data_IF_447020552808
#
_entry.id   IF_447020552808
#
_cell.length_a   1.000
_cell.length_b   1.000
_cell.length_c   1.000
_cell.angle_alpha   90.00
_cell.angle_beta   90.00
_cell.angle_gamma   90.00
#
_symmetry.space_group_name_H-M   'P 1'
#
loop_
_entity.id
_entity.type
_entity.pdbx_description
1 polymer ?
#
# COMPACT_ATOMS: atom_id res chain seq x y z
N UNK A 1 29.24 -7.18 1.89
CA UNK A 1 29.16 -7.22 3.19
C UNK A 1 28.24 -8.08 3.78
N UNK A 2 27.11 -7.55 4.68
CA UNK A 2 25.75 -7.94 4.87
C UNK A 2 25.46 -9.49 4.17
N UNK A 3 25.80 -9.52 3.02
CA UNK A 3 25.16 -10.99 2.42
C UNK A 3 26.65 -12.21 2.91
N UNK A 4 27.41 -11.71 3.49
CA UNK A 4 28.70 -12.83 3.65
C UNK A 4 28.54 -12.86 4.90
N UNK A 5 28.37 -11.92 6.10
CA UNK A 5 28.20 -11.65 7.16
C UNK A 5 26.74 -12.32 8.45
N UNK A 6 25.77 -12.68 7.59
CA UNK A 6 24.51 -13.11 8.08
C UNK A 6 24.57 -14.45 8.26
N UNK A 7 24.75 -15.31 9.12
CA UNK A 7 24.51 -16.74 9.46
C UNK A 7 23.53 -16.75 8.81
N UNK A 8 22.74 -17.78 7.86
CA UNK A 8 22.14 -18.24 7.07
C UNK A 8 20.67 -18.84 8.60
N UNK A 9 19.75 -17.53 8.41
CA UNK A 9 18.55 -17.97 8.93
C UNK A 9 18.08 -19.34 8.74
N UNK A 10 18.08 -20.41 9.11
CA UNK A 10 17.91 -21.36 8.84
C UNK A 10 16.35 -21.78 8.51
N UNK A 11 15.75 -20.95 8.28
CA UNK A 11 14.43 -20.73 7.49
C UNK A 11 14.50 -20.86 5.87
N UNK A 12 15.08 -19.84 5.42
CA UNK A 12 15.63 -18.91 4.37
C UNK A 12 16.44 -19.45 3.16
N UNK A 13 16.11 -19.64 2.19
CA UNK A 13 17.01 -20.48 1.13
C UNK A 13 17.99 -19.16 0.76
N UNK A 14 19.35 -19.55 0.38
CA UNK A 14 20.24 -18.22 -0.07
C UNK A 14 19.99 -17.34 -0.70
N UNK A 15 19.12 -18.01 -2.07
CA UNK A 15 18.59 -16.54 -3.33
C UNK A 15 17.43 -15.67 -2.15
N UNK A 16 16.82 -15.85 -1.19
CA UNK A 16 15.10 -15.36 -0.63
C UNK A 16 16.06 -14.23 0.33
N UNK A 17 17.15 -14.91 1.04
CA UNK A 17 18.11 -14.57 1.55
C UNK A 17 18.85 -12.80 1.23
N UNK A 18 19.51 -12.99 -0.17
CA UNK A 18 20.24 -12.04 -1.06
C UNK A 18 19.04 -10.90 -1.46
N UNK A 19 18.07 -11.37 -1.62
CA UNK A 19 16.60 -10.36 -2.06
C UNK A 19 15.88 -9.97 -0.77
N UNK A 20 16.23 -10.38 0.29
CA UNK A 20 15.46 -9.90 1.24
C UNK A 20 16.84 -8.86 2.16
N UNK A 21 18.08 -8.84 1.61
CA UNK A 21 19.18 -8.01 2.28
C UNK A 21 19.10 -6.96 1.31
N UNK A 22 18.52 -7.08 -0.54
CA UNK A 22 18.50 -6.08 -1.19
C UNK A 22 17.12 -5.12 -1.24
N UNK A 23 16.16 -5.84 -0.40
CA UNK A 23 15.03 -5.51 -0.33
C UNK A 23 15.39 -4.16 0.92
N UNK A 24 15.99 -4.71 2.00
CA UNK A 24 15.94 -3.89 3.33
C UNK A 24 16.99 -2.59 3.48
N UNK A 25 17.72 -2.46 2.20
CA UNK A 25 18.84 -1.72 1.94
C UNK A 25 18.22 -0.88 0.93
N UNK A 26 17.34 -0.53 -0.26
CA UNK A 26 16.69 -0.37 -0.93
C UNK A 26 15.71 0.38 -0.49
N UNK A 27 14.77 -0.28 0.54
CA UNK A 27 13.85 0.80 2.22
C UNK A 27 14.60 1.38 2.64
N UNK A 28 15.70 1.34 3.02
CA UNK A 28 16.64 2.07 4.12
C UNK A 28 17.26 3.37 3.22
N UNK A 29 17.57 3.28 1.82
CA UNK A 29 18.48 4.47 1.06
C UNK A 29 17.27 5.00 0.64
N UNK A 30 16.01 4.93 0.75
CA UNK A 30 14.42 5.40 -0.01
C UNK A 30 13.84 6.40 1.03
N UNK A 31 14.61 6.30 2.50
CA UNK A 31 14.16 6.15 3.82
C UNK A 31 13.35 5.00 4.66
N UNK A 32 13.29 5.26 6.19
CA UNK A 32 13.24 4.00 6.66
C UNK A 32 11.16 4.42 7.22
N UNK A 33 11.05 5.52 6.94
CA UNK A 33 9.46 5.86 7.80
C UNK A 33 9.04 6.88 6.60
N UNK A 34 7.68 6.97 6.23
CA UNK A 34 6.58 7.59 5.59
C UNK A 34 6.56 8.75 6.58
N UNK A 35 7.08 10.13 5.85
CA UNK A 35 7.18 11.31 6.00
C UNK A 35 5.75 12.18 5.27
N UNK A 36 5.29 12.86 6.93
CA UNK A 36 3.66 13.91 6.26
C UNK A 36 3.95 15.38 5.38
N UNK A 37 3.16 16.19 5.57
CA UNK A 37 3.27 17.04 4.77
C UNK A 37 3.52 17.78 6.07
N UNK A 38 3.73 18.49 6.06
CA UNK A 38 4.39 19.47 6.89
C UNK A 38 3.33 20.79 6.69
N UNK A 39 2.05 21.11 7.53
CA UNK A 39 1.29 21.71 7.86
C UNK A 39 1.15 22.64 9.15
N UNK A 40 2.54 22.96 9.50
CA UNK A 40 2.93 23.93 10.79
C UNK A 40 2.92 25.57 9.92
N UNK A 41 2.40 26.06 11.67
CA UNK A 41 2.79 27.78 11.17
C UNK A 41 1.67 28.42 10.97
N UNK A 42 1.40 29.57 10.67
CA UNK A 42 0.45 30.60 10.24
C UNK A 42 -0.56 30.49 9.63
N UNK A 43 -1.73 30.09 9.81
CA UNK A 43 -2.64 30.01 8.76
C UNK A 43 -2.72 31.00 7.73
N UNK A 44 -3.63 31.38 6.50
CA UNK A 44 -3.32 29.93 5.48
C UNK A 44 -1.74 29.02 5.57
N UNK A 45 -1.51 27.91 5.59
CA UNK A 45 -0.29 27.15 5.39
C UNK A 45 -0.07 27.14 3.66
N UNK A 46 1.56 28.04 3.96
CA UNK A 46 1.66 27.89 2.41
C UNK A 46 2.57 26.43 2.03
N UNK A 47 2.46 25.88 0.75
CA UNK A 47 2.69 24.99 0.80
C UNK A 47 3.44 25.39 -1.33
N UNK A 48 4.24 25.12 -1.44
CA UNK A 48 4.86 25.74 -3.17
C UNK A 48 5.52 24.49 -3.74
N UNK A 49 4.95 24.46 -4.86
CA UNK A 49 5.28 23.35 -5.91
C UNK A 49 6.47 23.86 -6.84
N UNK A 50 7.57 22.92 -6.95
CA UNK A 50 8.40 23.75 -7.60
C UNK A 50 9.45 22.37 -8.66
N UNK A 51 9.80 22.85 -9.80
CA UNK A 51 10.31 21.36 -10.77
C UNK A 51 10.19 21.77 -12.39
N UNK A 52 10.76 20.94 -12.83
CA UNK A 52 10.57 21.08 -14.46
C UNK A 52 9.56 21.04 -14.74
N UNK A 53 9.62 21.86 -16.30
CA UNK A 53 8.77 22.07 -17.27
C UNK A 53 7.91 20.69 -18.08
N UNK A 54 6.35 20.19 -17.73
CA UNK A 54 6.22 18.91 -18.34
C UNK A 54 6.28 17.92 -16.71
N UNK A 55 6.53 18.43 -15.73
CA UNK A 55 6.71 17.17 -14.51
C UNK A 55 5.54 16.45 -13.58
N UNK A 56 4.69 17.62 -14.43
CA UNK A 56 3.04 17.53 -13.57
C UNK A 56 2.59 18.29 -12.65
N UNK A 57 3.37 19.66 -12.06
CA UNK A 57 3.05 20.44 -10.90
C UNK A 57 1.86 20.65 -10.80
N UNK A 58 1.26 21.42 -11.99
CA UNK A 58 -0.30 21.90 -12.03
C UNK A 58 -1.21 20.40 -11.54
N UNK A 59 -1.00 19.68 -11.99
CA UNK A 59 -1.91 17.98 -11.81
C UNK A 59 -1.69 17.69 -10.60
N UNK A 60 -0.40 17.80 -10.21
CA UNK A 60 -0.19 17.32 -8.47
C UNK A 60 -0.33 18.17 -7.79
N UNK A 61 -0.70 19.75 -8.01
CA UNK A 61 -1.06 20.71 -7.10
C UNK A 61 -2.63 20.55 -7.02
N UNK A 62 -3.29 19.88 -7.64
CA UNK A 62 -5.09 19.74 -8.04
C UNK A 62 -4.81 18.56 -7.09
N UNK A 63 -4.07 17.67 -7.32
CA UNK A 63 -4.25 16.35 -6.32
C UNK A 63 -3.95 16.37 -5.12
N UNK A 64 -2.57 16.82 -4.51
CA UNK A 64 -2.74 17.51 -3.10
C UNK A 64 -3.81 18.69 -2.42
N UNK A 65 -4.62 19.51 -3.10
CA UNK A 65 -5.90 19.82 -2.63
C UNK A 65 -7.02 18.87 -2.81
N UNK A 66 -6.98 17.73 -3.14
CA UNK A 66 -7.80 16.98 -3.32
C UNK A 66 -7.71 16.19 -1.91
N UNK A 67 -6.48 15.86 -1.64
CA UNK A 67 -5.77 15.03 -0.72
C UNK A 67 -5.86 16.01 0.78
N UNK A 68 -5.73 17.23 0.99
CA UNK A 68 -6.07 17.98 2.07
C UNK A 68 -7.18 18.41 1.87
N UNK A 69 -8.38 18.12 1.37
CA UNK A 69 -10.15 18.34 1.93
C UNK A 69 -10.32 17.04 2.62
N UNK A 70 -9.86 15.73 2.01
CA UNK A 70 -10.10 14.99 2.23
C UNK A 70 -9.32 14.50 3.83
N UNK A 71 -8.68 15.16 4.35
CA UNK A 71 -7.84 15.15 5.39
C UNK A 71 -8.59 16.26 5.89
N UNK A 72 -9.76 16.88 6.04
CA UNK A 72 -10.38 18.36 6.78
C UNK A 72 -9.36 19.59 6.50
N UNK A 73 -8.68 20.06 5.29
CA UNK A 73 -8.16 20.92 5.27
C UNK A 73 -9.13 21.34 4.18
N UNK A 74 -9.03 23.20 4.09
CA UNK A 74 -9.45 23.72 3.22
C UNK A 74 -8.38 24.64 2.25
N UNK A 75 -8.17 23.82 1.11
CA UNK A 75 -6.73 24.36 0.25
C UNK A 75 -7.53 25.76 -0.71
N UNK A 76 -6.76 26.33 -1.13
CA UNK A 76 -6.40 27.17 -1.74
C UNK A 76 -5.59 27.44 -2.75
N UNK A 77 -6.01 27.80 -4.08
CA UNK A 77 -4.86 27.23 -5.37
C UNK A 77 -4.83 28.28 -5.67
N UNK A 78 -3.44 28.76 -5.82
CA UNK A 78 -2.40 29.68 -6.66
C UNK A 78 -2.15 29.63 -8.10
N UNK A 79 -2.30 29.97 -9.12
CA UNK A 79 -1.85 30.25 -10.26
C UNK A 79 -0.46 31.12 -10.50
N UNK A 80 0.77 31.06 -10.09
CA UNK A 80 1.64 31.57 -10.37
C UNK A 80 2.57 31.40 -11.28
N UNK A 81 2.52 30.13 -12.54
CA UNK A 81 3.27 30.54 -13.66
C UNK A 81 1.70 31.20 -14.58
N UNK A 82 2.86 32.34 -14.67
CA UNK A 82 2.32 33.69 -15.53
C UNK A 82 3.28 33.47 -17.18
N UNK A 83 3.87 32.59 -17.09
CA UNK A 83 4.89 32.52 -18.32
C UNK A 83 4.30 31.38 -19.36
N UNK A 84 3.65 30.58 -18.52
CA UNK A 84 3.14 29.28 -19.49
C UNK A 84 1.60 29.81 -20.28
N UNK A 85 1.49 29.90 -21.32
CA UNK A 85 0.07 30.16 -21.91
C UNK A 85 -1.03 28.85 -21.32
N UNK A 86 -2.10 29.41 -20.73
CA UNK A 86 -3.23 28.64 -20.67
C UNK A 86 -3.07 28.07 -19.14
N UNK A 87 -2.03 28.12 -18.38
CA UNK A 87 -1.48 27.32 -17.21
C UNK A 87 -2.43 28.01 -16.04
N UNK A 88 -2.69 29.27 -16.34
CA UNK A 88 -3.80 29.72 -15.41
C UNK A 88 -5.09 29.29 -15.31
N UNK A 89 -5.47 29.11 -16.63
CA UNK A 89 -6.74 28.57 -16.83
C UNK A 89 -7.01 26.91 -17.07
N UNK A 90 -5.91 26.63 -16.90
CA UNK A 90 -5.87 25.42 -16.41
C UNK A 90 -6.07 24.61 -15.23
N UNK A 91 -5.35 25.62 -14.04
CA UNK A 91 -5.83 25.45 -12.60
C UNK A 91 -7.16 26.31 -12.48
N UNK A 92 -7.37 27.43 -13.02
CA UNK A 92 -8.80 27.41 -12.83
C UNK A 92 -9.96 26.75 -12.97
N UNK A 93 -9.74 25.60 -14.17
CA UNK A 93 -10.65 24.55 -14.80
C UNK A 93 -10.75 23.32 -13.47
N UNK A 94 -9.12 23.54 -13.32
CA UNK A 94 -9.51 22.22 -12.66
C UNK A 94 -9.67 21.93 -11.14
N UNK A 95 -9.44 23.42 -10.43
CA UNK A 95 -10.04 24.16 -9.15
C UNK A 95 -11.41 24.08 -9.36
N UNK A 96 -11.98 25.08 -10.37
CA UNK A 96 -13.74 23.78 -10.74
C UNK A 96 -14.01 23.16 -10.43
N UNK A 97 -13.43 21.84 -11.44
CA UNK A 97 -14.43 20.79 -11.31
C UNK A 97 -13.86 20.31 -10.00
N UNK A 98 -12.93 20.28 -8.89
CA UNK A 98 -12.85 19.94 -7.27
C UNK A 98 -13.57 21.08 -6.85
N UNK A 99 -14.22 22.21 -7.06
CA UNK A 99 -14.86 22.84 -6.40
C UNK A 99 -14.31 23.77 -5.22
N UNK A 100 -13.11 23.75 -5.84
CA UNK A 100 -11.56 24.61 -4.60
C UNK A 100 -11.11 26.06 -4.58
N UNK A 101 -11.57 27.07 -4.76
CA UNK A 101 -11.10 28.04 -4.64
C UNK A 101 -9.86 28.34 -5.46
N UNK A 102 -9.82 29.05 -6.57
CA UNK A 102 -8.51 29.58 -7.10
C UNK A 102 -8.64 30.97 -7.30
N UNK A 103 -7.19 31.72 -7.00
CA UNK A 103 -7.03 32.57 -7.19
C UNK A 103 -6.85 33.64 -8.43
N UNK A 104 -7.58 34.77 -8.72
CA UNK A 104 -8.04 34.75 -10.08
C UNK A 104 -7.29 36.02 -10.58
N UNK A 105 -5.94 35.39 -10.74
CA UNK A 105 -4.15 35.87 -11.68
C UNK A 105 -4.66 35.82 -12.83
N UNK A 106 -4.14 37.02 -13.57
CA UNK A 106 -3.67 36.89 -15.09
C UNK A 106 -2.22 37.15 -15.38
N UNK A 107 -1.49 37.07 -16.76
CA UNK A 107 -0.83 36.89 -16.99
C UNK A 107 0.98 38.10 -16.66
N UNK A 108 0.06 38.95 -16.60
CA UNK A 108 0.55 40.58 -16.64
C UNK A 108 0.74 40.81 -15.51
N UNK A 109 0.49 39.91 -14.02
CA UNK A 109 0.62 39.97 -12.68
C UNK A 109 2.08 39.54 -12.28
N UNK A 110 2.89 40.59 -11.64
CA UNK A 110 3.95 39.53 -10.80
C UNK A 110 3.61 38.39 -10.59
N UNK A 111 4.37 37.27 -10.36
CA UNK A 111 4.20 36.14 -9.35
C UNK A 111 4.35 36.24 -8.00
N UNK A 112 5.43 36.70 -7.28
CA UNK A 112 5.28 37.49 -6.19
C UNK A 112 4.19 38.44 -5.65
N UNK A 113 3.71 38.93 -6.27
CA UNK A 113 2.89 39.90 -5.89
C UNK A 113 1.17 38.74 -6.23
N UNK A 114 1.19 38.25 -7.06
CA UNK A 114 0.11 37.13 -7.54
C UNK A 114 0.17 36.17 -5.61
N UNK A 115 1.07 35.41 -5.53
CA UNK A 115 1.48 34.95 -4.12
C UNK A 115 0.93 35.87 -2.74
N UNK A 116 1.35 36.91 -2.71
CA UNK A 116 1.03 37.75 -1.17
C UNK A 116 -0.52 37.74 -1.69
N UNK A 117 -1.19 38.37 -2.68
CA UNK A 117 -2.66 38.64 -2.74
C UNK A 117 -3.60 37.27 -2.49
N UNK A 118 -2.92 36.52 -3.54
CA UNK A 118 -3.72 34.95 -2.83
C UNK A 118 -3.32 34.84 -1.54
N UNK A 119 -2.82 35.02 -0.29
CA UNK A 119 -2.52 34.66 0.83
C UNK A 119 -3.72 35.09 1.98
N UNK A 120 -3.58 36.82 1.16
CA UNK A 120 -5.19 37.57 2.00
C UNK A 120 -6.33 37.31 1.11
N UNK A 121 -6.62 37.02 0.19
CA UNK A 121 -7.84 36.26 -0.30
C UNK A 121 -7.80 35.13 0.32
N UNK A 122 -6.88 34.10 0.12
CA UNK A 122 -7.35 32.86 1.27
C UNK A 122 -7.95 33.00 2.53
N UNK A 123 -6.80 34.06 3.32
CA UNK A 123 -7.53 34.23 4.29
C UNK A 123 -9.10 35.05 4.71
N UNK A 124 -9.45 35.94 4.08
CA UNK A 124 -10.31 36.47 3.85
C UNK A 124 -11.65 34.99 3.55
N UNK A 125 -11.30 34.21 2.38
CA UNK A 125 -12.17 32.97 2.30
C UNK A 125 -12.03 31.75 3.77
N UNK A 126 -11.38 31.77 4.48
CA UNK A 126 -11.36 31.69 5.83
C UNK A 126 -11.19 30.05 5.09
N UNK A 127 -9.99 29.65 4.11
CA UNK A 127 -9.16 28.63 3.81
C UNK A 127 -7.76 28.46 4.96
N UNK A 128 -7.16 27.58 5.08
CA UNK A 128 -6.39 27.40 6.00
C UNK A 128 -4.62 26.51 5.57
N UNK A 129 -4.87 26.03 4.27
CA UNK A 129 -4.03 25.63 3.11
C UNK A 129 -3.91 26.67 2.31
N UNK A 130 -2.45 27.17 1.50
CA UNK A 130 -2.30 27.77 0.22
C UNK A 130 -1.52 27.10 -0.48
N UNK A 131 -1.94 26.32 -1.80
CA UNK A 131 -0.89 25.56 -3.10
C UNK A 131 -0.74 26.78 -3.99
N UNK A 132 1.06 26.61 -3.98
CA UNK A 132 1.18 27.50 -5.00
C UNK A 132 1.96 27.08 -6.20
N UNK A 133 1.22 26.86 -7.48
CA UNK A 133 1.42 26.18 -8.79
C UNK A 133 2.30 26.89 -9.20
N UNK A 134 3.32 27.31 -9.48
CA UNK A 134 4.59 27.37 -9.69
C UNK A 134 4.94 27.51 -11.17
N UNK A 135 5.70 28.18 -12.40
CA UNK A 135 6.06 27.75 -13.75
C UNK A 135 7.46 26.85 -13.46
N UNK A 136 7.46 25.75 -14.46
CA UNK A 136 8.35 24.67 -14.87
C UNK A 136 9.56 25.65 -15.21
N UNK A 137 10.87 24.84 -15.05
CA UNK A 137 11.99 25.93 -15.17
C UNK A 137 12.92 24.87 -15.34
N UNK A 138 13.77 25.07 -16.47
CA UNK A 138 14.79 23.93 -17.04
C UNK A 138 16.13 24.81 -16.20
N UNK A 139 17.00 24.07 -15.81
CA UNK A 139 18.19 24.59 -15.48
C UNK A 139 18.44 25.95 -16.16
N UNK A 140 19.39 26.57 -15.23
CA UNK A 140 20.32 27.57 -16.16
C UNK A 140 19.20 29.39 -15.79
N UNK A 141 18.19 29.35 -15.12
CA UNK A 141 17.82 30.60 -15.20
C UNK A 141 17.58 31.37 -14.18
N UNK A 142 18.93 31.92 -13.58
CA UNK A 142 18.95 32.77 -12.36
C UNK A 142 18.21 34.04 -11.68
N UNK A 143 17.44 34.54 -13.01
CA UNK A 143 16.71 35.55 -12.55
C UNK A 143 15.10 34.28 -12.28
N UNK A 144 14.53 33.61 -12.77
CA UNK A 144 13.70 33.34 -12.37
C UNK A 144 13.75 32.21 -11.23
N UNK A 145 14.98 31.68 -10.74
CA UNK A 145 15.10 31.41 -9.50
C UNK A 145 14.89 32.37 -8.29
N UNK A 146 15.67 33.60 -8.74
CA UNK A 146 15.58 34.49 -7.85
C UNK A 146 14.00 35.17 -7.56
N UNK A 147 13.29 34.96 -8.23
CA UNK A 147 11.88 34.78 -8.13
C UNK A 147 11.70 33.92 -7.29
N UNK A 148 11.36 32.81 -7.34
CA UNK A 148 11.39 31.87 -6.57
C UNK A 148 11.97 31.81 -5.41
N UNK A 149 13.05 32.50 -4.79
CA UNK A 149 13.65 32.40 -3.30
C UNK A 149 12.61 33.82 -2.98
N UNK A 150 12.18 34.62 -3.80
CA UNK A 150 11.37 35.71 -3.42
C UNK A 150 10.32 35.72 -2.86
N UNK A 151 9.75 34.69 -3.35
CA UNK A 151 8.09 33.85 -2.66
C UNK A 151 8.46 33.23 -1.95
N UNK A 152 9.21 32.78 -1.72
CA UNK A 152 9.53 31.77 -0.32
C UNK A 152 10.24 32.82 0.61
N UNK A 153 10.85 33.96 0.40
CA UNK A 153 11.09 34.82 1.99
C UNK A 153 10.05 35.43 2.40
N UNK A 154 9.47 35.75 1.41
CA UNK A 154 7.69 36.49 1.76
C UNK A 154 7.07 35.64 2.37
N UNK A 155 6.45 34.44 1.73
CA UNK A 155 5.34 33.70 2.47
C UNK A 155 5.87 32.67 3.59
N UNK A 156 7.17 32.21 3.38
CA UNK A 156 7.83 31.36 4.29
C UNK A 156 6.80 29.90 4.32
N UNK A 157 6.93 29.39 2.89
CA UNK A 157 6.48 28.04 2.89
C UNK A 157 6.52 27.11 3.64
N UNK A 158 5.34 25.86 4.63
CA UNK A 158 5.98 25.26 5.70
C UNK A 158 6.93 24.15 4.43
N UNK A 159 6.41 24.09 3.21
CA UNK A 159 6.94 22.40 2.95
C UNK A 159 6.77 23.89 1.49
N UNK A 160 8.34 23.23 0.69
CA UNK A 160 8.72 23.05 -0.42
C UNK A 160 8.97 21.63 -1.78
N UNK A 161 7.59 21.54 -2.20
CA UNK A 161 7.54 20.49 -2.64
C UNK A 161 8.31 20.28 -4.46
N UNK A 162 9.20 19.61 -4.60
CA UNK A 162 10.03 19.22 -5.68
C UNK A 162 9.02 18.17 -6.39
N UNK A 163 8.24 18.81 -7.84
CA UNK A 163 7.88 17.41 -8.74
C UNK A 163 8.87 17.32 -9.51
N UNK A 164 8.85 15.97 -9.81
CA UNK A 164 10.11 15.26 -10.21
C UNK A 164 8.94 13.95 -11.27
N UNK A 165 9.20 13.81 -12.40
CA UNK A 165 8.76 12.43 -13.53
C UNK A 165 9.74 11.65 -12.93
N UNK A 166 9.09 10.44 -12.95
CA UNK A 166 9.77 8.95 -12.46
C UNK A 166 10.17 8.87 -13.52
N UNK A 167 10.12 9.14 -14.74
CA UNK A 167 10.85 8.58 -15.84
C UNK A 167 12.55 9.50 -15.80
N UNK A 168 12.35 10.81 -15.16
CA UNK A 168 13.72 11.25 -15.66
C UNK A 168 14.60 10.95 -14.65
N UNK A 169 15.73 10.38 -15.97
CA UNK A 169 16.93 9.73 -15.32
C UNK A 169 17.68 10.45 -14.50
N UNK A 170 18.98 10.88 -14.41
CA UNK A 170 20.21 11.17 -14.30
C UNK A 170 20.24 12.93 -14.59
N UNK A 171 19.52 13.38 -15.30
CA UNK A 171 18.81 14.80 -15.38
C UNK A 171 18.33 15.06 -13.88
N UNK A 172 17.28 14.56 -13.38
CA UNK A 172 16.96 14.55 -12.24
C UNK A 172 17.22 15.55 -11.28
N UNK A 173 18.25 14.41 -10.95
CA UNK A 173 19.04 14.87 -9.96
C UNK A 173 20.14 15.53 -9.81
N UNK A 174 20.69 16.27 -11.04
CA UNK A 174 21.21 17.35 -11.02
C UNK A 174 19.88 18.58 -10.97
N UNK A 175 18.84 18.59 -11.27
CA UNK A 175 17.66 19.71 -10.96
C UNK A 175 17.19 19.60 -8.99
N UNK A 176 16.94 18.22 -9.14
CA UNK A 176 16.76 18.22 -7.18
C UNK A 176 17.88 18.72 -6.58
N UNK A 177 19.18 18.59 -7.02
CA UNK A 177 20.23 19.19 -6.42
C UNK A 177 20.17 20.65 -6.33
N UNK A 178 20.09 21.86 -7.54
CA UNK A 178 19.99 22.98 -7.61
C UNK A 178 18.86 23.47 -6.88
N UNK A 179 17.58 22.96 -7.02
CA UNK A 179 16.26 23.34 -6.22
C UNK A 179 16.47 23.19 -4.99
N UNK A 180 17.15 22.59 -4.35
CA UNK A 180 17.41 21.91 -3.29
C UNK A 180 18.30 22.67 -2.57
N UNK A 181 19.55 23.01 -2.87
CA UNK A 181 20.42 24.51 -2.69
C UNK A 181 19.76 25.37 -2.57
N UNK A 182 19.26 26.09 -3.53
CA UNK A 182 18.88 27.51 -3.66
C UNK A 182 17.54 28.00 -2.53
N UNK A 183 16.30 26.69 -2.76
CA UNK A 183 15.34 26.93 -1.72
C UNK A 183 15.23 25.98 -0.39
N UNK A 184 15.91 24.86 -0.57
CA UNK A 184 15.57 24.41 0.87
C UNK A 184 14.24 23.20 0.76
N UNK A 185 14.44 22.61 0.05
CA UNK A 185 13.06 21.66 -0.46
C UNK A 185 12.41 20.92 0.56
N UNK A 186 11.69 20.93 1.31
CA UNK A 186 11.01 19.84 2.79
C UNK A 186 10.36 18.53 2.02
N UNK A 187 10.18 18.22 0.43
CA UNK A 187 10.17 17.09 0.11
C UNK A 187 10.05 17.06 -1.52
N UNK A 188 10.38 15.49 -1.74
CA UNK A 188 9.59 15.10 -2.98
C UNK A 188 8.59 14.35 -3.14
N UNK A 189 7.97 15.25 -4.60
CA UNK A 189 6.89 14.26 -5.01
C UNK A 189 7.11 13.58 -6.92
N UNK A 190 6.67 12.05 -6.68
CA UNK A 190 6.71 11.45 -7.82
C UNK A 190 5.69 11.30 -8.81
N UNK A 191 5.49 11.84 -9.97
CA UNK A 191 4.71 11.81 -11.03
C UNK A 191 5.02 10.36 -12.22
N UNK A 192 3.88 9.89 -12.74
CA UNK A 192 4.29 8.91 -13.65
C UNK A 192 4.38 7.89 -13.10
N UNK A 193 4.44 7.21 -12.03
CA UNK A 193 4.51 6.24 -11.44
C UNK A 193 4.37 4.77 -11.62
N UNK A 194 3.08 4.86 -12.54
CA UNK A 194 2.37 3.69 -13.02
C UNK A 194 2.53 3.16 -14.16
N UNK A 195 3.66 3.98 -14.94
CA UNK A 195 4.44 3.67 -15.80
C UNK A 195 5.82 2.43 -15.61
N UNK A 196 5.96 2.29 -16.72
CA UNK A 196 7.42 1.20 -16.44
C UNK A 196 8.26 1.47 -15.80
N UNK A 197 8.65 2.82 -15.25
CA UNK A 197 9.82 3.83 -14.41
C UNK A 197 10.13 2.77 -12.77
N UNK A 198 11.18 1.96 -13.02
CA UNK A 198 11.69 1.42 -11.66
C UNK A 198 12.22 1.62 -10.57
N UNK A 199 11.76 2.96 -10.32
CA UNK A 199 11.59 3.76 -8.98
C UNK A 199 13.19 4.22 -8.96
N UNK A 200 14.20 4.11 -9.68
CA UNK A 200 15.62 4.56 -10.09
C UNK A 200 15.82 6.40 -9.25
N UNK A 201 14.71 6.74 -10.24
CA UNK A 201 14.53 8.38 -9.95
C UNK A 201 14.40 8.61 -8.88
N UNK A 202 13.51 8.04 -8.22
CA UNK A 202 12.91 7.86 -6.29
C UNK A 202 14.60 7.74 -5.70
N UNK A 203 14.85 7.08 -5.93
CA UNK A 203 16.86 6.40 -4.73
C UNK A 203 17.94 7.56 -5.62
N UNK A 204 17.55 7.96 -6.53
CA UNK A 204 18.80 8.82 -7.09
C UNK A 204 18.37 10.41 -6.25
N UNK A 205 17.34 11.04 -6.40
CA UNK A 205 16.46 11.81 -6.03
C UNK A 205 16.98 12.09 -4.64
N UNK A 206 16.78 10.86 -3.55
CA UNK A 206 16.64 10.93 -2.27
C UNK A 206 18.07 10.61 -2.22
N UNK A 207 18.86 10.19 -2.20
CA UNK A 207 20.28 9.99 -2.33
C UNK A 207 21.13 11.58 -2.32
N UNK A 208 20.86 12.55 -3.38
CA UNK A 208 21.57 13.59 -3.82
C UNK A 208 21.08 15.05 -2.72
N UNK A 209 19.51 14.51 -2.69
CA UNK A 209 19.18 15.81 -1.84
C UNK A 209 19.06 15.46 -0.58
N UNK A 210 19.33 14.42 -0.07
CA UNK A 210 18.79 13.63 1.53
C UNK A 210 17.20 13.72 1.89
N UNK A 211 16.48 14.57 1.13
CA UNK A 211 14.77 14.91 1.76
C UNK A 211 14.15 13.86 1.32
N UNK A 212 12.93 13.74 2.25
CA UNK A 212 12.23 12.54 1.84
C UNK A 212 11.00 12.66 0.27
N UNK A 213 10.81 11.44 0.20
CA UNK A 213 9.79 11.38 -1.01
C UNK A 213 8.23 11.50 -0.30
N UNK A 214 7.22 12.33 -0.29
CA UNK A 214 6.13 12.41 0.43
C UNK A 214 5.13 11.80 -0.26
N UNK A 215 4.93 12.22 -1.65
CA UNK A 215 3.78 11.47 -2.21
C UNK A 215 4.19 10.73 -3.61
N UNK A 216 3.46 9.78 -4.29
CA UNK A 216 3.83 9.25 -5.36
C UNK A 216 2.34 9.10 -6.08
N UNK A 217 2.20 9.98 -7.58
CA UNK A 217 1.06 9.94 -8.75
C UNK A 217 0.97 8.55 -9.45
N UNK A 218 0.06 8.20 -9.19
CA UNK A 218 -0.20 6.50 -9.83
C UNK A 218 -0.71 6.54 -10.58
N UNK A 219 -1.06 7.52 -11.16
CA UNK A 219 -2.05 7.99 -13.09
C UNK A 219 -2.37 9.13 -13.01
N UNK A 220 -3.41 9.80 -14.12
CA UNK A 220 -4.07 10.95 -14.72
C UNK A 220 -4.96 11.82 -13.69
N UNK A 221 -6.15 10.71 -13.07
CA UNK A 221 -6.54 11.24 -11.90
C UNK A 221 -6.50 12.04 -11.19
N UNK A 222 -7.39 12.80 -10.59
CA UNK A 222 -7.50 13.79 -9.39
C UNK A 222 -7.21 12.87 -7.91
N UNK A 223 -7.81 12.08 -7.92
CA UNK A 223 -7.48 11.11 -6.49
C UNK A 223 -5.89 10.07 -7.22
N UNK A 224 -5.33 10.26 -7.89
CA UNK A 224 -4.17 9.00 -8.17
C UNK A 224 -3.15 10.00 -7.87
N UNK A 225 -3.25 9.61 -6.11
CA UNK A 225 -2.01 10.41 -5.65
C UNK A 225 -2.04 9.21 -3.98
N UNK A 226 -0.78 9.09 -3.62
CA UNK A 226 -0.89 8.24 -2.57
C UNK A 226 0.79 8.59 -1.80
N UNK A 227 0.45 8.73 -0.60
CA UNK A 227 1.30 8.72 0.19
C UNK A 227 2.84 7.88 -0.37
N UNK A 228 4.13 8.20 0.13
CA UNK A 228 5.29 7.43 -0.36
C UNK A 228 5.44 6.35 0.64
N UNK A 229 5.51 5.08 0.58
CA UNK A 229 5.91 3.94 1.21
C UNK A 229 7.30 3.33 0.66
N UNK A 230 8.41 3.59 1.61
CA UNK A 230 9.62 3.00 0.98
C UNK A 230 9.80 1.85 0.84
N UNK A 231 9.04 0.86 1.53
CA UNK A 231 9.11 -0.47 1.70
C UNK A 231 8.02 -1.12 0.16
N UNK A 232 6.65 -0.47 0.34
CA UNK A 232 6.00 -1.01 -0.76
C UNK A 232 6.49 -0.55 -2.20
N UNK A 233 7.65 0.62 -2.40
CA UNK A 233 8.41 1.11 -3.43
C UNK A 233 9.61 -0.32 -3.91
N UNK A 234 10.05 -0.28 -2.38
CA UNK A 234 11.26 -1.37 -2.52
C UNK A 234 11.00 -3.08 -3.04
N UNK A 235 9.65 -3.22 -2.97
CA UNK A 235 8.74 -4.57 -3.04
C UNK A 235 8.20 -4.93 -4.61
N UNK A 236 7.86 -2.97 -4.89
CA UNK A 236 7.47 -2.67 -6.52
C UNK A 236 9.00 -2.94 -7.27
N UNK A 237 10.27 -2.75 -6.81
CA UNK A 237 11.37 -2.33 -7.81
C UNK A 237 11.62 -3.94 -8.13
N UNK A 238 12.02 -4.82 -6.94
CA UNK A 238 12.31 -6.28 -6.80
C UNK A 238 11.14 -6.94 -8.03
N UNK A 239 10.05 -6.36 -7.84
CA UNK A 239 8.81 -7.81 -8.42
C UNK A 239 8.06 -8.35 -8.00
N UNK A 240 8.42 -8.16 -6.11
CA UNK A 240 8.10 -9.31 -5.51
C UNK A 240 7.14 -8.74 -4.21
N UNK A 241 5.88 -7.87 -4.78
CA UNK A 241 4.71 -7.98 -4.00
C UNK A 241 4.38 -9.16 -3.67
N UNK A 242 4.46 -10.35 -3.67
CA UNK A 242 3.78 -11.55 -3.51
C UNK A 242 4.85 -12.46 -2.66
N UNK A 243 6.19 -12.04 -2.84
CA UNK A 243 7.06 -12.88 -2.68
C UNK A 243 7.52 -12.66 -1.00
N UNK A 244 8.05 -11.29 -1.01
CA UNK A 244 7.84 -10.61 0.55
C UNK A 244 6.54 -11.07 1.45
N UNK A 245 5.74 -11.07 1.16
CA UNK A 245 4.50 -11.74 1.68
C UNK A 245 4.46 -13.06 1.97
N UNK A 246 5.48 -13.99 0.89
CA UNK A 246 5.48 -15.57 1.16
C UNK A 246 6.67 -15.09 2.58
N UNK A 247 7.43 -14.09 2.67
CA UNK A 247 8.52 -13.90 3.41
C UNK A 247 8.17 -14.16 4.97
N UNK A 248 7.71 -12.76 5.07
CA UNK A 248 7.01 -12.15 5.98
C UNK A 248 5.50 -13.26 6.81
N UNK A 249 5.39 -13.72 5.91
CA UNK A 249 4.05 -14.97 6.21
C UNK A 249 4.90 -16.02 7.02
N UNK A 250 6.06 -16.52 6.21
CA UNK A 250 7.29 -17.61 6.86
C UNK A 250 7.77 -17.08 8.39
N UNK A 251 8.09 -15.92 8.33
CA UNK A 251 8.40 -15.34 9.84
C UNK A 251 6.82 -15.36 10.65
N UNK A 252 5.99 -15.46 10.43
CA UNK A 252 5.01 -15.18 11.20
C UNK A 252 4.30 -16.36 11.17
N UNK A 253 4.43 -17.30 10.45
CA UNK A 253 4.26 -18.29 11.16
C UNK A 253 5.10 -19.24 12.28
N UNK A 254 6.10 -18.90 12.43
CA UNK A 254 6.78 -19.29 13.50
C UNK A 254 6.69 -18.78 15.16
N UNK A 255 4.93 -19.03 15.05
CA UNK A 255 4.89 -18.39 16.42
C UNK A 255 4.79 -20.30 17.27
N UNK A 256 6.35 -20.81 17.60
CA UNK A 256 6.57 -22.00 17.90
C UNK A 256 5.66 -22.98 19.01
N UNK A 257 5.45 -21.99 19.52
CA UNK A 257 4.27 -22.40 21.03
C UNK A 257 3.35 -23.02 20.66
N UNK A 258 2.83 -22.15 19.21
CA UNK A 258 0.97 -22.78 18.82
C UNK A 258 1.30 -23.79 18.14
N UNK A 259 2.37 -23.92 16.69
CA UNK A 259 2.94 -24.90 16.31
C UNK A 259 2.97 -26.34 17.20
N UNK A 260 3.52 -26.08 18.59
CA UNK A 260 3.55 -27.21 19.31
C UNK A 260 2.58 -27.44 20.18
N UNK A 261 2.24 -26.74 20.42
CA UNK A 261 0.51 -27.49 20.89
C UNK A 261 -0.63 -28.35 20.08
N UNK A 262 -0.52 -27.52 18.66
CA UNK A 262 -1.13 -28.29 17.83
C UNK A 262 -0.43 -29.51 17.85
N UNK A 263 0.83 -29.47 17.45
CA UNK A 263 1.15 -30.87 17.38
C UNK A 263 1.14 -31.63 18.29
N UNK A 264 1.12 -31.18 19.56
CA UNK A 264 1.14 -32.65 20.73
C UNK A 264 -0.79 -32.64 20.76
N UNK A 265 -1.35 -31.83 20.95
CA UNK A 265 -2.77 -32.14 20.30
C UNK A 265 -2.96 -32.96 18.95
N UNK A 266 -2.81 -33.43 18.13
CA UNK A 266 -2.36 -33.95 16.48
C UNK A 266 -2.07 -35.11 17.11
N UNK A 267 -0.75 -35.48 17.84
CA UNK A 267 -0.22 -36.60 18.35
C UNK A 267 -1.01 -37.41 19.51
N UNK A 268 -2.07 -36.77 20.25
CA UNK A 268 -2.88 -37.20 20.79
C UNK A 268 -4.49 -37.71 20.29
N UNK A 269 -4.51 -37.14 19.06
CA UNK A 269 -5.79 -37.27 18.19
C UNK A 269 -7.53 -37.03 19.06
N UNK A 270 -7.15 -35.77 19.57
CA UNK A 270 -7.66 -35.12 20.08
C UNK A 270 -8.00 -33.93 19.56
N UNK A 271 -7.91 -33.89 17.79
CA UNK A 271 -8.84 -32.73 17.22
C UNK A 271 -10.66 -32.52 17.58
N UNK A 272 -10.66 -31.82 17.63
CA UNK A 272 -12.16 -31.35 17.92
C UNK A 272 -12.94 -30.37 16.64
N UNK A 273 -14.22 -30.27 17.36
CA UNK A 273 -14.91 -29.84 15.84
C UNK A 273 -14.42 -27.86 16.34
N UNK A 274 -13.77 -27.66 17.39
CA UNK A 274 -13.37 -26.51 17.73
C UNK A 274 -12.45 -25.87 17.47
N UNK A 275 -11.32 -27.16 17.57
CA UNK A 275 -9.88 -26.79 16.62
C UNK A 275 -9.84 -26.62 15.13
N UNK A 276 -11.05 -27.30 14.45
CA UNK A 276 -11.28 -27.09 13.73
C UNK A 276 -11.89 -26.09 12.40
N UNK A 277 -12.87 -25.24 13.66
CA UNK A 277 -13.36 -24.02 13.66
C UNK A 277 -12.07 -22.71 13.34
N UNK A 278 -11.30 -22.99 14.33
CA UNK A 278 -9.95 -21.97 14.96
C UNK A 278 -9.16 -21.89 13.66
N UNK A 279 -8.93 -23.35 13.09
CA UNK A 279 -8.14 -23.37 11.86
C UNK A 279 -8.73 -22.78 10.11
N UNK A 280 -9.78 -22.32 10.23
CA UNK A 280 -10.68 -22.13 9.31
C UNK A 280 -11.00 -21.15 9.72
N UNK A 281 -10.72 -20.24 10.60
CA UNK A 281 -10.67 -18.55 10.93
C UNK A 281 -9.01 -18.18 10.77
N UNK A 282 -8.56 -19.17 10.86
CA UNK A 282 -6.80 -18.92 10.78
C UNK A 282 -6.50 -18.76 9.15
N UNK A 283 -7.17 -19.30 8.66
CA UNK A 283 -6.85 -19.68 7.19
C UNK A 283 -7.43 -18.29 6.50
N UNK A 284 -9.15 -17.93 6.87
CA UNK A 284 -9.60 -16.88 6.34
C UNK A 284 -8.77 -15.50 6.86
N UNK A 285 -7.87 -15.45 7.49
CA UNK A 285 -6.87 -14.64 8.12
C UNK A 285 -6.11 -13.93 6.95
N UNK A 286 -5.82 -15.58 6.48
CA UNK A 286 -4.31 -15.41 5.68
C UNK A 286 -4.70 -14.82 3.97
N UNK A 287 -6.55 -14.79 3.80
CA UNK A 287 -6.60 -14.27 2.39
C UNK A 287 -7.47 -15.19 1.93
N UNK A 288 -7.93 -14.96 0.96
CA UNK A 288 -9.13 -15.85 0.03
C UNK A 288 -8.38 -17.23 -0.41
N UNK A 289 -9.40 -18.37 -0.23
CA UNK A 289 -8.43 -19.48 -0.57
C UNK A 289 -8.20 -19.80 -1.92
N UNK A 290 -8.85 -18.93 -2.46
CA UNK A 290 -8.55 -18.54 -4.18
C UNK A 290 -7.25 -18.19 -4.05
N UNK A 291 -6.21 -16.75 -3.40
CA UNK A 291 -5.49 -16.41 -3.92
C UNK A 291 -4.16 -17.66 -2.76
N UNK A 292 -4.53 -18.18 -1.62
CA UNK A 292 -3.75 -19.72 -1.16
C UNK A 292 -3.50 -20.56 -2.57
N UNK A 293 -4.71 -20.92 -3.34
CA UNK A 293 -4.34 -21.87 -4.14
C UNK A 293 -3.21 -21.87 -5.38
N UNK A 294 -3.63 -19.89 -6.25
CA UNK A 294 -2.48 -19.72 -6.96
C UNK A 294 -1.35 -19.65 -6.54
N UNK A 295 -0.92 -19.61 -5.45
CA UNK A 295 0.18 -19.85 -4.69
C UNK A 295 0.85 -21.33 -4.88
N UNK A 296 0.05 -22.09 -4.85
CA UNK A 296 0.96 -23.40 -4.84
C UNK A 296 1.68 -24.20 -6.18
N UNK A 297 3.15 -24.07 -6.43
CA UNK A 297 3.51 -24.51 -7.47
C UNK A 297 3.23 -26.28 -7.94
N UNK A 298 2.63 -26.08 -9.02
CA UNK A 298 2.57 -27.41 -10.21
C UNK A 298 1.03 -27.45 -9.58
N UNK A 299 0.35 -26.70 -8.83
CA UNK A 299 -1.49 -27.29 -9.10
C UNK A 299 -2.26 -26.00 -9.55
N UNK A 300 -1.96 -24.85 -9.52
CA UNK A 300 -1.51 -23.33 -10.77
C UNK A 300 -1.87 -23.46 -12.50
N UNK A 301 -1.31 -24.64 -12.61
CA UNK A 301 -1.31 -24.46 -13.98
C UNK A 301 -2.51 -25.69 -14.71
N UNK A 302 -3.34 -26.91 -13.68
CA UNK A 302 -4.54 -27.42 -14.27
C UNK A 302 -5.91 -26.46 -14.54
N UNK A 303 -6.04 -26.82 -15.69
CA UNK A 303 -7.06 -25.99 -16.35
C UNK A 303 -8.69 -26.71 -15.62
N UNK A 304 -8.20 -27.62 -14.95
CA UNK A 304 -9.71 -28.10 -14.49
C UNK A 304 -9.92 -27.86 -12.88
N UNK A 305 -8.94 -26.31 -12.00
CA UNK A 305 -8.75 -25.80 -10.95
C UNK A 305 -9.41 -24.44 -11.12
N UNK A 306 -8.73 -23.53 -12.55
CA UNK A 306 -9.21 -22.14 -12.52
C UNK A 306 -10.46 -22.01 -12.71
N UNK A 307 -11.69 -22.58 -12.31
CA UNK A 307 -12.90 -22.38 -12.37
C UNK A 307 -13.28 -22.36 -11.06
N UNK A 308 -12.94 -23.08 -10.17
CA UNK A 308 -13.20 -23.02 -9.07
C UNK A 308 -13.54 -22.02 -8.04
N UNK A 309 -14.14 -21.08 -8.14
CA UNK A 309 -14.98 -20.41 -7.31
C UNK A 309 -14.92 -20.75 -5.72
N UNK A 310 -14.09 -20.42 -5.01
CA UNK A 310 -14.69 -20.95 -3.40
C UNK A 310 -15.05 -19.53 -3.18
N UNK A 311 -16.34 -20.34 -2.82
CA UNK A 311 -17.24 -18.89 -2.18
C UNK A 311 -17.00 -18.79 -0.44
N UNK A 312 -15.86 -17.44 -0.71
CA UNK A 312 -15.64 -17.13 0.80
C UNK A 312 -16.78 -17.01 2.06
N UNK A 313 -18.06 -17.21 1.59
CA UNK A 313 -18.98 -17.49 2.76
C UNK A 313 -19.18 -18.34 2.63
N UNK A 314 -18.62 -19.86 2.12
CA UNK A 314 -18.68 -21.04 2.63
C UNK A 314 -17.82 -21.04 3.79
N UNK A 315 -17.28 -20.23 3.86
CA UNK A 315 -15.82 -20.63 5.79
C UNK A 315 -16.69 -19.73 6.48
N UNK A 316 -17.81 -18.53 6.17
CA UNK A 316 -18.83 -17.83 7.70
C UNK A 316 -19.53 -18.65 7.41
N UNK A 317 -19.70 -19.67 6.64
CA UNK A 317 -21.47 -20.38 7.48
C UNK A 317 -21.10 -22.30 7.90
N UNK A 318 -19.78 -22.23 7.82
CA UNK A 318 -18.73 -22.98 8.43
C UNK A 318 -18.83 -22.65 9.73
N UNK A 319 -18.23 -21.64 9.88
CA UNK A 319 -18.12 -20.70 11.96
C UNK A 319 -19.30 -21.04 12.26
N UNK A 320 -20.61 -20.20 11.47
CA UNK A 320 -21.51 -20.07 11.99
C UNK A 320 -22.47 -21.71 12.71
N UNK A 321 -22.13 -22.79 11.58
CA UNK A 321 -22.62 -23.73 12.23
C UNK A 321 -22.07 -24.79 13.10
N UNK A 322 -20.59 -24.08 13.17
CA UNK A 322 -19.87 -24.65 14.35
C UNK A 322 -20.50 -24.09 15.77
N UNK A 323 -20.31 -22.39 16.14
CA UNK A 323 -20.91 -21.77 16.91
C UNK A 323 -22.36 -22.40 17.55
N UNK A 324 -22.86 -22.89 16.20
CA UNK A 324 -24.30 -23.33 16.53
C UNK A 324 -24.79 -24.22 17.37
N UNK A 325 -23.16 -25.04 17.77
CA UNK A 325 -23.38 -26.10 18.35
C UNK A 325 -22.66 -26.24 19.83
N UNK A 326 -23.37 -27.14 20.82
CA UNK A 326 -23.04 -26.71 22.47
C UNK A 326 -21.27 -27.28 22.87
N UNK A 327 -20.53 -26.80 23.43
CA UNK A 327 -19.49 -27.53 23.74
C UNK A 327 -18.89 -28.72 23.65
N UNK A 328 -20.05 -29.91 24.58
CA UNK A 328 -20.18 -31.43 24.52
C UNK A 328 -20.16 -31.76 23.01
N UNK A 329 -20.96 -31.26 22.19
CA UNK A 329 -20.75 -31.48 20.69
C UNK A 329 -19.58 -31.30 19.95
N UNK A 330 -19.26 -29.76 20.24
CA UNK A 330 -17.47 -29.76 19.67
C UNK A 330 -16.60 -30.71 20.25
N UNK A 331 -16.87 -30.81 21.05
CA UNK A 331 -15.72 -31.75 21.62
C UNK A 331 -15.94 -33.97 21.16
N UNK A 332 -16.96 -33.76 21.12
CA UNK A 332 -17.73 -35.25 20.64
C UNK A 332 -18.96 -34.93 19.95
N UNK A 333 -18.30 -34.91 18.39
CA UNK A 333 -18.94 -34.97 17.11
C UNK A 333 -20.01 -36.45 17.42
N UNK A 334 -19.83 -37.45 17.97
CA UNK A 334 -20.60 -38.42 17.29
C UNK A 334 -22.03 -38.48 18.38
N UNK A 335 -22.15 -37.68 18.90
CA UNK A 335 -23.35 -37.57 19.54
C UNK A 335 -24.33 -36.30 18.73
N UNK A 336 -24.18 -36.34 17.50
CA UNK A 336 -24.88 -34.74 16.66
C UNK A 336 -26.03 -35.93 16.07
N UNK A 337 -27.09 -36.42 16.18
CA UNK A 337 -28.17 -36.64 15.67
C UNK A 337 -28.87 -36.22 15.20
N UNK A 338 -29.83 -36.48 14.49
CA UNK A 338 -31.03 -35.74 13.21
C UNK A 338 -31.76 -34.33 13.94
N UNK A 339 -32.11 -34.17 15.33
CA UNK A 339 -32.87 -33.75 15.96
C UNK A 339 -31.58 -32.33 16.07
N UNK A 340 -30.21 -33.26 16.52
CA UNK A 340 -29.33 -31.41 16.73
C UNK A 340 -28.74 -30.97 15.32
N UNK A 341 -28.92 -31.92 14.75
CA UNK A 341 -28.14 -31.56 13.13
C UNK A 341 -29.59 -30.10 12.23
N UNK A 342 -30.77 -30.40 12.99
CA UNK A 342 -31.99 -29.64 13.06
C UNK A 342 -32.16 -28.49 13.93
N UNK A 343 -31.81 -28.40 14.86
CA UNK A 343 -31.44 -27.44 15.68
C UNK A 343 -29.89 -26.48 15.74
N UNK A 344 -28.78 -27.04 15.33
CA UNK A 344 -27.53 -26.29 14.50
C UNK A 344 -28.26 -25.64 13.18
N UNK A 345 -28.66 -26.31 12.34
CA UNK A 345 -28.97 -25.88 10.98
C UNK A 345 -29.89 -24.34 11.23
N UNK A 346 -31.19 -24.30 12.36
CA UNK A 346 -32.13 -23.44 12.66
C UNK A 346 -31.25 -21.86 13.28
N UNK A 347 -30.07 -22.59 13.82
CA UNK A 347 -29.07 -21.55 15.11
C UNK A 347 -28.46 -20.62 13.73
N UNK A 348 -27.46 -21.33 12.77
CA UNK A 348 -27.15 -20.81 11.50
C UNK A 348 -27.31 -20.41 10.53
N UNK A 349 -28.66 -20.46 10.36
CA UNK A 349 -30.00 -20.26 9.37
C UNK A 349 -29.13 -20.93 8.14
N UNK A 350 -28.94 -22.07 7.92
CA UNK A 350 -28.32 -22.95 7.15
C UNK A 350 -29.13 -24.52 7.09
N UNK A 351 -29.09 -25.25 5.98
CA UNK A 351 -29.58 -26.37 5.80
C UNK A 351 -29.30 -27.46 6.36
N UNK A 352 -30.18 -28.94 6.93
CA UNK A 352 -29.36 -29.59 7.33
C UNK A 352 -28.44 -29.99 6.70
N UNK A 353 -28.88 -30.34 5.26
CA UNK A 353 -27.73 -30.89 3.74
C UNK A 353 -26.39 -30.32 4.67
N UNK A 354 -26.16 -28.60 4.40
CA UNK A 354 -25.17 -28.45 4.89
C UNK A 354 -24.48 -28.97 6.31
N UNK A 355 -24.73 -29.15 7.24
CA UNK A 355 -24.93 -29.79 8.46
C UNK A 355 -23.38 -30.89 8.23
N UNK A 356 -24.60 -31.84 7.75
CA UNK A 356 -24.18 -33.15 7.38
C UNK A 356 -22.98 -33.38 6.59
N UNK A 357 -22.60 -31.77 5.72
CA UNK A 357 -21.60 -31.93 4.82
C UNK A 357 -20.62 -31.74 5.79
N UNK A 358 -20.98 -30.69 6.39
CA UNK A 358 -19.69 -30.01 6.93
C UNK A 358 -19.09 -31.55 8.41
N UNK A 359 -19.90 -32.35 8.81
CA UNK A 359 -19.96 -33.30 9.73
C UNK A 359 -19.12 -34.50 8.74
N UNK A 360 -19.39 -34.93 7.69
CA UNK A 360 -18.74 -35.77 6.93
C UNK A 360 -17.27 -34.98 6.26
N UNK A 361 -17.28 -33.82 6.11
CA UNK A 361 -15.79 -33.13 5.95
C UNK A 361 -14.88 -33.60 6.91
N UNK A 362 -15.34 -33.34 8.13
CA UNK A 362 -14.37 -33.15 9.30
C UNK A 362 -14.22 -34.64 9.87
N UNK A 363 -15.06 -35.83 9.50
CA UNK A 363 -14.51 -36.95 9.58
C UNK A 363 -13.58 -37.38 9.17
N UNK A 364 -13.78 -37.27 7.28
CA UNK A 364 -12.76 -37.18 6.31
C UNK A 364 -11.35 -36.94 7.33
N UNK A 365 -11.40 -35.37 7.20
CA UNK A 365 -9.70 -34.84 7.96
C UNK A 365 -9.83 -35.82 9.75
N UNK A 366 -10.33 -35.78 10.01
CA UNK A 366 -10.00 -37.19 11.19
C UNK A 366 -9.49 -37.85 10.91
N UNK A 367 -9.85 -38.86 10.04
CA UNK A 367 -9.27 -40.27 9.20
C UNK A 367 -7.75 -39.90 8.51
N UNK A 368 -7.93 -39.11 7.83
CA UNK A 368 -6.44 -38.62 7.44
C UNK A 368 -5.65 -38.57 8.78
N UNK A 369 -5.75 -37.52 9.20
CA UNK A 369 -5.01 -37.44 10.29
C UNK A 369 -4.90 -38.51 11.85
N UNK A 370 -5.74 -39.49 11.65
CA UNK A 370 -5.24 -40.75 11.90
C UNK A 370 -4.47 -41.17 11.25
N UNK A 371 -4.41 -41.63 9.91
CA UNK A 371 -3.31 -41.96 9.16
C UNK A 371 -2.00 -41.55 9.22
N UNK A 372 -1.96 -40.36 9.15
CA UNK A 372 -0.79 -39.49 9.28
C UNK A 372 0.23 -39.48 10.19
N UNK A 373 -0.80 -40.25 12.10
CA UNK A 373 0.03 -40.68 13.16
C UNK A 373 0.11 -41.58 13.24
N UNK A 374 -0.37 -42.60 12.41
CA UNK A 374 0.00 -44.12 12.34
C UNK A 374 1.42 -44.34 11.17
N UNK A 375 1.84 -43.60 9.92
CA UNK A 375 2.27 -43.69 9.19
C UNK A 375 4.04 -42.86 8.95
N UNK A 376 3.67 -41.69 9.67
CA UNK A 376 4.87 -40.84 9.52
C UNK A 376 4.81 -40.77 7.95
N UNK A 377 5.64 -39.59 8.16
CA UNK A 377 5.40 -38.63 6.24
C UNK A 377 5.68 -39.77 5.20
N UNK A 378 6.10 -41.01 5.46
CA UNK A 378 6.95 -41.72 4.27
C UNK A 378 5.54 -42.38 3.56
N UNK A 379 4.42 -42.31 3.91
CA UNK A 379 2.93 -43.16 3.71
C UNK A 379 2.37 -41.99 2.02
N UNK A 380 2.93 -41.30 2.32
CA UNK A 380 2.11 -40.03 1.29
C UNK A 380 2.89 -40.48 -0.35
N UNK A 381 4.19 -41.32 -0.33
CA UNK A 381 4.68 -41.56 -1.73
C UNK A 381 4.21 -41.91 -3.06
N UNK A 382 2.99 -43.45 -2.29
CA UNK A 382 2.50 -44.20 -3.25
C UNK A 382 1.25 -44.78 -2.52
N UNK A 383 0.42 -44.08 -3.86
CA UNK A 383 -1.01 -44.67 -4.31
C UNK A 383 -1.70 -43.69 -3.85
N UNK A 384 -1.83 -42.32 -4.21
CA UNK A 384 -3.38 -41.58 -4.45
C UNK A 384 -3.47 -40.73 -5.20
N UNK A 385 -3.17 -40.30 -6.56
CA UNK A 385 -3.80 -40.30 -7.89
C UNK A 385 -4.23 -41.60 -8.37
N UNK A 386 -5.84 -41.30 -8.48
CA UNK A 386 -6.57 -42.05 -9.53
C UNK A 386 -6.83 -41.13 -10.69
N UNK A 387 -6.44 -41.91 -11.23
CA UNK A 387 -6.91 -41.43 -13.04
C UNK A 387 -8.05 -40.15 -13.04
#
# INVERSE_FOLDING_TARGET
ERALGQEVMSSLTPGQQVIKIVNDELTQLMGSNHEELNLSGSKPVSIMLVGLQGSGKTTTCGKIAVFLREKGQKPYLVPADVYRPAAIDQLKKLGGQINIPVFPSTLDMNPVKICQDARAAAQKEGCDTLLLDTAGRLHIDEELMGELVSIKEILKPSDILLVADAMTGQDAVNIAKSFNSALGIGGVVLTKMDGDARGGAALSIKAITNRPIKFIGVGEKLIDLEPFHPERMSSSILGMGDVLTLIEKTQSMVDEKKAAELEKKLRKSQFTLEDFRDQMIQIRKMGSISDLLKMIPGVGNSKQMKNLKVDDRELVRVEAMINSMTTQERHKHTIINGSRRKRIAKGSGTRVQDVNRLLKNYTQVMKMMKKFNKGGMQSIGRGMLPF
#
